data_IF_338380381052
#
_entry.id   IF_338380381052
#
_cell.length_a   1.000
_cell.length_b   1.000
_cell.length_c   1.000
_cell.angle_alpha   90.00
_cell.angle_beta   90.00
_cell.angle_gamma   90.00
#
_symmetry.space_group_name_H-M   'P 1'
#
loop_
_entity.id
_entity.type
_entity.pdbx_description
1 polymer ?
#
# COMPACT_ATOMS: atom_id res chain seq x y z
N UNK A 1 38.96 -46.25 -40.80
CA UNK A 1 38.68 -46.07 -39.33
C UNK A 1 39.06 -45.04 -39.20
N UNK A 2 38.19 -43.92 -39.28
CA UNK A 2 38.33 -42.06 -38.59
C UNK A 2 37.72 -41.91 -37.44
N UNK A 3 38.99 -41.33 -36.55
CA UNK A 3 38.61 -41.68 -34.96
C UNK A 3 37.68 -40.18 -35.03
N UNK A 4 36.52 -40.52 -34.63
CA UNK A 4 35.76 -39.27 -34.13
C UNK A 4 36.04 -38.55 -32.25
N UNK A 5 36.97 -37.64 -32.59
CA UNK A 5 37.47 -37.18 -31.48
C UNK A 5 35.95 -36.37 -30.48
N UNK A 6 35.74 -37.02 -29.20
CA UNK A 6 34.78 -36.75 -28.74
C UNK A 6 35.23 -35.34 -28.48
N UNK A 7 34.05 -33.79 -29.10
CA UNK A 7 34.26 -32.39 -28.04
C UNK A 7 33.84 -32.22 -26.89
N UNK A 8 34.65 -32.33 -25.70
CA UNK A 8 33.97 -32.43 -24.21
C UNK A 8 33.96 -30.84 -24.09
N UNK A 9 32.51 -30.66 -23.98
CA UNK A 9 31.90 -29.65 -24.00
C UNK A 9 31.94 -29.10 -22.49
N UNK A 10 32.76 -28.17 -22.16
CA UNK A 10 33.07 -27.23 -20.79
C UNK A 10 31.27 -26.83 -20.19
N UNK A 11 31.50 -27.72 -19.09
CA UNK A 11 30.01 -27.48 -18.55
C UNK A 11 30.14 -26.35 -17.38
N UNK A 12 29.82 -25.17 -17.45
CA UNK A 12 29.97 -24.62 -16.61
C UNK A 12 29.69 -24.30 -15.20
N UNK A 13 30.43 -24.26 -14.44
CA UNK A 13 30.54 -24.59 -12.46
C UNK A 13 29.38 -23.79 -12.30
N UNK A 14 28.06 -24.49 -11.94
CA UNK A 14 27.27 -24.17 -11.14
C UNK A 14 27.83 -23.34 -9.95
N UNK A 15 28.39 -22.22 -9.73
CA UNK A 15 28.90 -21.17 -8.43
C UNK A 15 27.67 -21.18 -7.32
N UNK A 16 27.24 -22.15 -6.72
CA UNK A 16 26.51 -21.93 -5.89
C UNK A 16 26.65 -21.24 -4.68
N UNK A 17 26.14 -19.92 -4.99
CA UNK A 17 26.31 -18.33 -3.72
C UNK A 17 25.61 -18.44 -2.63
N UNK A 18 26.23 -19.58 -1.76
CA UNK A 18 25.99 -19.61 -0.43
C UNK A 18 26.24 -18.34 0.20
N UNK A 19 26.93 -17.47 -0.63
CA UNK A 19 27.45 -15.77 0.15
C UNK A 19 26.61 -14.78 0.00
N UNK A 20 25.71 -14.88 -1.05
CA UNK A 20 24.25 -14.03 -1.29
C UNK A 20 23.87 -13.72 -0.07
N UNK A 21 23.70 -12.18 -0.03
CA UNK A 21 22.60 -11.56 0.95
C UNK A 21 21.74 -11.00 0.11
N UNK A 22 20.53 -10.81 0.56
CA UNK A 22 19.30 -10.25 -0.35
C UNK A 22 18.77 -9.37 0.79
N UNK A 23 18.36 -8.38 0.34
CA UNK A 23 17.82 -7.26 1.14
C UNK A 23 16.98 -6.96 0.18
N UNK A 24 15.34 -6.55 1.13
CA UNK A 24 14.10 -6.42 0.87
C UNK A 24 13.89 -5.45 1.64
N UNK A 25 13.53 -3.75 0.96
CA UNK A 25 13.07 -3.17 1.33
C UNK A 25 11.86 -2.87 0.81
N UNK A 26 10.74 -2.94 2.26
CA UNK A 26 9.44 -2.79 1.73
C UNK A 26 8.45 -1.61 2.30
N UNK A 27 7.83 -0.74 1.03
CA UNK A 27 7.26 0.20 1.25
C UNK A 27 6.01 0.92 2.29
N UNK A 28 5.62 -0.38 2.95
CA UNK A 28 4.47 0.06 3.87
C UNK A 28 3.81 -1.76 4.06
N UNK A 29 2.97 -1.64 5.22
CA UNK A 29 2.72 -2.54 5.70
C UNK A 29 1.91 -3.95 5.31
N UNK A 30 0.89 -3.37 4.08
CA UNK A 30 0.17 -4.11 3.45
C UNK A 30 0.83 -5.01 1.89
N UNK A 31 0.16 -6.25 1.24
CA UNK A 31 0.56 -7.36 0.52
C UNK A 31 1.15 -6.34 -0.78
N UNK A 32 0.31 -5.66 -1.20
CA UNK A 32 0.16 -4.58 -2.51
C UNK A 32 1.42 -3.37 -2.43
N UNK A 33 2.12 -3.05 -0.98
CA UNK A 33 2.75 -2.01 -1.27
C UNK A 33 3.92 -2.07 -1.84
N UNK A 34 4.87 -1.47 -2.47
CA UNK A 34 5.78 -1.57 -3.34
C UNK A 34 7.26 -2.07 -2.59
N UNK A 35 7.99 -3.17 -3.52
CA UNK A 35 9.22 -3.96 -2.67
C UNK A 35 10.70 -3.68 -4.10
N UNK A 36 11.67 -2.90 -2.74
CA UNK A 36 13.04 -3.27 -3.68
C UNK A 36 13.74 -4.34 -3.42
N UNK A 37 14.42 -5.43 -4.18
CA UNK A 37 15.21 -6.45 -3.67
C UNK A 37 16.20 -6.43 -4.28
N UNK A 38 17.29 -6.06 -3.17
CA UNK A 38 18.55 -6.34 -3.44
C UNK A 38 19.54 -7.52 -3.04
N UNK A 39 20.30 -7.78 -4.15
CA UNK A 39 21.03 -9.04 -4.17
C UNK A 39 22.41 -8.57 -4.17
N UNK A 40 23.24 -9.19 -2.97
CA UNK A 40 24.65 -8.42 -2.73
C UNK A 40 25.34 -9.33 -2.82
N UNK A 41 26.74 -9.65 -2.66
CA UNK A 41 27.87 -10.71 -2.34
C UNK A 41 28.44 -10.89 -1.28
N UNK A 42 27.58 -9.61 -0.25
CA UNK A 42 28.32 -9.12 1.05
C UNK A 42 27.47 -8.48 1.75
N UNK A 43 27.90 -8.25 3.17
CA UNK A 43 26.57 -7.53 3.88
C UNK A 43 27.24 -5.94 3.86
N UNK A 44 28.80 -5.48 3.50
CA UNK A 44 29.16 -4.84 3.45
C UNK A 44 28.81 -4.29 1.62
N UNK A 45 28.89 -4.79 0.52
CA UNK A 45 28.27 -4.54 -0.17
C UNK A 45 26.99 -3.56 -0.01
N UNK A 46 25.83 -4.43 0.41
CA UNK A 46 24.84 -4.18 0.82
C UNK A 46 24.73 -2.98 1.68
N UNK A 47 25.67 -2.54 2.26
CA UNK A 47 25.29 -1.15 3.01
C UNK A 47 26.18 -0.22 2.22
N UNK A 48 26.74 -0.48 1.06
CA UNK A 48 27.60 0.15 0.17
C UNK A 48 26.13 0.93 -0.60
N UNK A 49 25.87 -0.38 -1.15
CA UNK A 49 24.40 0.30 -1.91
C UNK A 49 23.58 0.89 -1.23
N UNK A 50 23.23 0.81 -0.12
CA UNK A 50 22.52 1.38 0.51
C UNK A 50 22.40 2.73 0.93
N UNK A 51 23.83 2.85 1.03
CA UNK A 51 24.03 4.52 1.37
C UNK A 51 24.66 5.30 -0.04
N UNK A 52 24.44 4.76 -1.21
CA UNK A 52 24.52 5.57 -2.36
C UNK A 52 23.62 6.73 -2.46
N UNK A 53 23.49 7.96 -2.81
CA UNK A 53 22.83 8.74 -2.89
C UNK A 53 21.59 7.93 -4.44
N UNK A 54 21.99 7.57 -5.36
CA UNK A 54 21.09 7.19 -6.24
C UNK A 54 19.94 6.14 -5.49
N UNK A 55 19.99 5.83 -4.50
CA UNK A 55 19.19 5.10 -3.72
C UNK A 55 18.34 5.78 -3.19
N UNK A 56 17.97 6.90 -3.00
CA UNK A 56 16.71 7.71 -2.41
C UNK A 56 16.26 8.15 -3.81
N UNK A 57 16.95 8.07 -5.53
CA UNK A 57 16.05 8.51 -6.39
C UNK A 57 15.13 7.17 -6.81
N UNK A 58 15.86 6.02 -6.48
CA UNK A 58 15.81 4.48 -6.97
C UNK A 58 14.20 4.57 -5.63
N UNK A 59 14.24 4.80 -4.74
CA UNK A 59 13.27 4.98 -3.91
C UNK A 59 11.89 5.31 -4.37
N UNK A 60 12.26 6.82 -4.37
CA UNK A 60 11.16 7.67 -5.17
C UNK A 60 10.64 6.59 -6.46
N UNK A 61 11.50 6.87 -7.34
CA UNK A 61 10.85 6.50 -8.69
C UNK A 61 9.80 5.27 -8.36
N UNK A 62 10.23 4.10 -7.33
CA UNK A 62 9.89 2.37 -7.37
C UNK A 62 8.50 3.24 -6.45
N UNK A 63 8.33 3.98 -5.86
CA UNK A 63 6.85 4.49 -5.14
C UNK A 63 5.90 5.35 -6.12
N UNK A 64 6.78 5.91 -6.94
CA UNK A 64 5.65 6.71 -7.95
C UNK A 64 4.98 5.61 -8.84
N UNK A 65 6.12 4.80 -9.42
CA UNK A 65 5.86 3.71 -10.17
C UNK A 65 4.83 2.63 -9.61
N UNK A 66 5.36 2.68 -8.71
CA UNK A 66 3.84 1.49 -8.22
C UNK A 66 2.74 2.26 -7.41
N UNK A 67 2.73 3.81 -7.54
CA UNK A 67 1.11 4.15 -7.43
C UNK A 67 0.22 4.69 -8.47
N UNK A 68 1.07 4.82 -9.81
CA UNK A 68 0.22 4.28 -10.94
C UNK A 68 0.05 2.85 -11.31
N UNK A 69 1.07 1.86 -11.03
CA UNK A 69 0.50 0.17 -11.53
C UNK A 69 -0.80 0.03 -10.10
N UNK A 70 -0.36 0.45 -9.35
CA UNK A 70 -1.89 0.01 -8.13
C UNK A 70 -2.88 1.05 -8.91
N UNK A 71 -2.69 2.08 -9.39
CA UNK A 71 -4.15 2.77 -10.07
C UNK A 71 -4.87 1.93 -10.75
N UNK A 72 -4.39 1.21 -11.37
CA UNK A 72 -4.98 -0.13 -12.83
C UNK A 72 -5.84 -1.10 -11.92
N UNK A 73 -5.60 -1.48 -10.32
CA UNK A 73 -6.32 -2.10 -9.54
C UNK A 73 -7.24 -1.63 -8.61
N UNK A 74 -7.67 0.18 -8.76
CA UNK A 74 -8.38 0.86 -8.20
C UNK A 74 -9.61 0.65 -8.94
N UNK A 75 -10.07 -0.57 -8.75
CA UNK A 75 -11.76 -0.43 -8.77
C UNK A 75 -12.07 0.53 -7.51
N UNK A 76 -12.41 1.40 -7.04
CA UNK A 76 -12.40 2.09 -5.99
C UNK A 76 -13.49 1.55 -5.35
N UNK A 77 -12.65 0.80 -4.34
CA UNK A 77 -12.95 0.69 -2.91
C UNK A 77 -12.85 2.08 -2.11
N UNK A 78 -13.98 2.79 -2.58
CA UNK A 78 -14.82 3.76 -1.55
C UNK A 78 -15.91 3.24 -0.43
N UNK A 79 -14.63 2.35 0.21
CA UNK A 79 -14.90 1.70 1.55
C UNK A 79 -14.67 2.85 2.46
N UNK A 80 -15.30 3.96 2.06
CA UNK A 80 -15.89 4.58 3.49
C UNK A 80 -17.23 3.80 4.08
N UNK A 81 -16.60 3.39 5.41
CA UNK A 81 -17.96 2.28 6.05
C UNK A 81 -19.27 3.47 5.74
N UNK A 82 -19.89 2.59 4.85
CA UNK A 82 -21.18 2.47 4.51
C UNK A 82 -21.67 3.65 5.54
N UNK A 83 -22.01 5.14 5.70
CA UNK A 83 -22.97 5.69 6.76
C UNK A 83 -23.89 4.92 7.33
N UNK A 84 -23.48 4.65 8.41
CA UNK A 84 -24.66 4.37 8.86
C UNK A 84 -26.12 4.54 8.79
N UNK A 85 -27.68 4.33 8.65
CA UNK A 85 -28.39 4.41 8.26
C UNK A 85 -29.59 4.67 9.86
N UNK A 86 -28.94 4.28 10.51
CA UNK A 86 -29.16 4.24 12.02
C UNK A 86 -28.34 4.60 13.26
N UNK A 87 -29.34 4.96 14.17
CA UNK A 87 -28.09 6.01 14.86
C UNK A 87 -27.86 4.47 15.99
N UNK A 88 -26.57 4.68 16.97
CA UNK A 88 -26.19 3.70 17.76
C UNK A 88 -27.69 3.36 19.05
N UNK A 89 -27.26 2.35 19.42
CA UNK A 89 -27.82 2.45 20.85
C UNK A 89 -27.54 3.46 21.98
N UNK A 90 -28.56 4.32 22.28
CA UNK A 90 -28.39 4.83 23.25
C UNK A 90 -28.20 6.56 23.18
N UNK A 91 -28.21 6.47 21.35
CA UNK A 91 -28.77 7.80 20.75
C UNK A 91 -29.72 8.68 21.01
N UNK A 92 -29.92 9.99 21.20
CA UNK A 92 -30.81 10.66 21.56
C UNK A 92 -32.18 10.45 20.78
N UNK A 93 -33.63 10.60 20.89
CA UNK A 93 -34.55 10.56 20.45
C UNK A 93 -34.18 11.80 19.00
N UNK A 94 -34.70 10.50 18.16
CA UNK A 94 -34.29 11.49 16.53
C UNK A 94 -35.34 12.43 16.29
N UNK A 95 -35.04 13.91 15.95
CA UNK A 95 -36.77 14.82 15.61
C UNK A 95 -37.81 14.69 14.44
N UNK A 96 -38.79 15.01 14.77
CA UNK A 96 -39.24 14.34 13.41
C UNK A 96 -38.75 15.44 12.55
N UNK A 97 -38.90 14.86 10.62
CA UNK A 97 -38.36 15.11 9.62
C UNK A 97 -36.80 14.94 9.94
N UNK A 98 -35.69 14.75 10.56
CA UNK A 98 -34.48 14.61 10.80
C UNK A 98 -34.08 13.64 9.96
N UNK A 99 -33.26 13.71 9.64
CA UNK A 99 -31.98 12.26 9.26
C UNK A 99 -30.81 11.93 9.77
N UNK A 100 -30.49 10.85 10.32
CA UNK A 100 -29.25 10.33 11.01
C UNK A 100 -28.08 10.22 10.06
N UNK A 101 -27.06 11.00 9.90
CA UNK A 101 -25.87 10.47 9.36
C UNK A 101 -24.65 10.35 10.18
N UNK A 102 -23.66 9.69 9.74
CA UNK A 102 -22.49 9.23 10.51
C UNK A 102 -21.39 8.87 9.18
N UNK A 103 -20.27 9.53 9.30
CA UNK A 103 -19.10 9.74 8.52
C UNK A 103 -17.99 9.90 8.92
N UNK A 104 -16.75 10.40 8.29
CA UNK A 104 -15.71 11.16 8.36
C UNK A 104 -15.71 12.69 8.09
N UNK A 105 -15.21 13.33 8.53
CA UNK A 105 -14.71 14.44 8.50
C UNK A 105 -13.64 15.00 6.86
N UNK A 106 -14.09 16.29 6.59
CA UNK A 106 -12.52 16.25 5.57
C UNK A 106 -11.29 16.62 6.13
N UNK A 107 -11.62 16.49 7.60
CA UNK A 107 -10.34 16.84 8.65
C UNK A 107 -9.64 15.42 9.23
N UNK A 108 -10.30 14.45 8.84
CA UNK A 108 -10.58 13.12 9.12
C UNK A 108 -11.08 12.75 10.52
N UNK A 109 -11.30 13.12 10.85
CA UNK A 109 -12.09 13.19 12.34
C UNK A 109 -13.77 12.32 12.02
N UNK A 110 -14.11 11.54 13.02
CA UNK A 110 -15.39 10.66 12.42
C UNK A 110 -16.58 11.68 13.26
N UNK A 111 -17.56 11.47 12.69
CA UNK A 111 -18.47 12.30 12.81
C UNK A 111 -19.97 11.31 12.99
N UNK A 112 -21.07 12.10 13.43
CA UNK A 112 -22.18 11.15 13.84
C UNK A 112 -23.28 12.16 14.10
N UNK A 113 -24.78 12.26 13.52
CA UNK A 113 -25.72 13.30 14.19
C UNK A 113 -26.79 13.82 13.53
N UNK A 114 -27.87 14.01 14.02
CA UNK A 114 -28.99 14.49 13.19
C UNK A 114 -29.27 15.88 12.77
N UNK A 115 -29.65 15.82 11.57
CA UNK A 115 -29.19 16.93 10.24
C UNK A 115 -31.31 17.38 9.92
N UNK A 116 -30.51 18.46 9.60
CA UNK A 116 -32.39 19.05 9.89
C UNK A 116 -32.82 18.57 8.23
N UNK A 117 -34.24 18.69 7.41
CA UNK A 117 -34.58 18.53 6.71
C UNK A 117 -34.13 19.89 5.99
N UNK A 118 -33.52 20.06 4.13
CA UNK A 118 -33.14 20.40 3.36
C UNK A 118 -34.15 21.62 3.55
N UNK A 119 -33.52 23.17 3.85
CA UNK A 119 -34.35 24.69 3.67
C UNK A 119 -34.34 24.68 4.94
N UNK A 120 -34.43 23.96 5.93
CA UNK A 120 -34.15 24.61 7.57
C UNK A 120 -32.79 24.96 7.88
N UNK A 121 -33.20 25.96 8.63
CA UNK A 121 -32.10 26.43 9.22
C UNK A 121 -31.39 26.17 11.13
N UNK A 122 -31.80 25.37 11.16
CA UNK A 122 -31.46 24.52 12.42
C UNK A 122 -30.27 23.80 12.47
N UNK A 123 -29.69 24.17 13.27
CA UNK A 123 -28.21 23.03 13.73
C UNK A 123 -28.41 21.56 13.87
N UNK A 124 -27.71 20.90 13.26
CA UNK A 124 -27.18 19.42 13.75
C UNK A 124 -27.36 19.54 14.83
N UNK A 125 -28.22 18.27 15.26
CA UNK A 125 -27.85 17.52 16.78
C UNK A 125 -26.36 16.47 16.48
N UNK A 126 -25.10 17.02 16.92
CA UNK A 126 -24.16 16.25 17.39
C UNK A 126 -23.67 15.10 18.16
N UNK A 127 -23.24 13.69 18.40
CA UNK A 127 -23.69 13.28 19.30
C UNK A 127 -22.61 12.32 18.82
#
# INVERSE_FOLDING_TARGET
MTNDAFETKEVAAVVDNYDKVTVTLKGGKGFEAPWIVIHANSTQEALDILNEESMKELNDRVHDVATYFNRVEKVASNGKPASASQPPAGAPACPPGWTFKSGVSKSGKPYKGYFPPQGDSSKPIWF
#
